data_IF_533534459611
#
_entry.id   IF_533534459611
#
_cell.length_a   1.000
_cell.length_b   1.000
_cell.length_c   1.000
_cell.angle_alpha   90.00
_cell.angle_beta   90.00
_cell.angle_gamma   90.00
#
_symmetry.space_group_name_H-M   'P 1'
#
loop_
_entity.id
_entity.type
_entity.pdbx_description
1 polymer ?
#
# COMPACT_ATOMS: atom_id res chain seq x y z
N UNK A 1 6.26 6.35 5.79
CA UNK A 1 7.07 7.09 6.64
C UNK A 1 6.48 8.22 7.19
N UNK A 2 6.51 8.81 8.66
CA UNK A 2 6.42 9.72 8.64
C UNK A 2 6.81 11.05 8.85
N UNK A 3 6.05 12.32 8.61
CA UNK A 3 6.71 13.59 8.78
C UNK A 3 7.05 14.07 9.96
N UNK A 4 8.51 14.73 9.74
CA UNK A 4 9.49 15.61 10.83
C UNK A 4 9.43 17.03 10.72
N UNK A 5 8.80 17.94 11.00
CA UNK A 5 8.87 19.23 10.90
C UNK A 5 10.54 19.56 11.60
N UNK A 6 11.34 20.27 11.08
CA UNK A 6 12.59 20.99 11.07
C UNK A 6 12.67 22.64 10.69
N UNK A 7 12.53 22.99 12.69
CA UNK A 7 12.00 24.49 12.34
C UNK A 7 13.43 25.18 12.37
N UNK A 8 13.49 25.87 11.94
CA UNK A 8 14.71 27.31 11.73
C UNK A 8 14.86 27.79 13.25
N UNK A 9 16.01 26.85 13.83
CA UNK A 9 16.12 27.88 15.29
C UNK A 9 17.08 28.89 15.40
N UNK A 10 16.88 29.89 15.98
CA UNK A 10 17.89 31.54 15.36
C UNK A 10 19.24 31.27 16.12
N UNK A 11 20.05 30.24 16.55
CA UNK A 11 20.99 29.94 17.04
C UNK A 11 21.75 29.32 15.84
N UNK A 12 21.18 29.53 14.23
CA UNK A 12 22.12 28.89 13.53
C UNK A 12 21.71 27.38 13.02
N UNK A 13 21.04 26.73 13.58
CA UNK A 13 20.34 25.00 13.01
C UNK A 13 18.91 24.70 13.15
N UNK A 14 18.42 23.82 13.38
CA UNK A 14 17.43 23.30 13.46
C UNK A 14 17.09 22.86 14.70
N UNK A 15 15.70 22.98 15.30
CA UNK A 15 14.75 22.16 15.59
C UNK A 15 14.37 21.11 15.63
N UNK A 16 14.34 20.19 15.98
CA UNK A 16 13.61 18.54 15.20
C UNK A 16 13.70 17.80 16.41
N UNK A 17 12.20 16.81 16.29
CA UNK A 17 11.90 15.92 17.56
C UNK A 17 13.10 15.07 17.32
N UNK A 18 12.91 14.52 18.63
CA UNK A 18 14.35 13.41 19.50
C UNK A 18 13.49 12.15 19.18
N UNK A 19 14.13 11.11 18.42
CA UNK A 19 13.76 9.52 18.55
C UNK A 19 14.79 8.76 19.40
N UNK A 20 15.13 8.71 20.39
CA UNK A 20 16.18 7.90 20.65
C UNK A 20 16.49 6.36 20.82
N UNK A 21 15.51 6.12 19.90
CA UNK A 21 15.65 4.52 19.43
C UNK A 21 16.64 4.66 18.36
N UNK A 22 16.80 5.51 17.33
CA UNK A 22 17.21 5.80 16.14
C UNK A 22 18.92 6.05 16.09
N UNK A 23 19.38 6.37 17.11
CA UNK A 23 20.67 7.08 17.79
C UNK A 23 21.30 6.23 18.46
N UNK A 24 20.57 4.68 18.90
CA UNK A 24 21.18 3.42 19.62
C UNK A 24 22.17 2.82 18.85
N UNK A 25 23.62 2.59 19.45
CA UNK A 25 24.58 2.11 18.51
C UNK A 25 25.11 2.94 17.67
N UNK A 26 24.81 3.93 17.07
CA UNK A 26 25.18 4.99 16.07
C UNK A 26 26.45 5.97 16.59
N UNK A 27 27.29 6.79 15.60
CA UNK A 27 27.78 8.06 16.34
C UNK A 27 27.29 8.60 15.32
N UNK A 28 26.75 9.69 16.05
CA UNK A 28 26.71 10.98 15.31
C UNK A 28 27.41 11.92 14.59
N UNK A 29 27.54 12.49 13.83
CA UNK A 29 28.64 13.47 12.83
C UNK A 29 28.69 14.69 13.72
N UNK A 30 27.67 15.08 14.69
CA UNK A 30 27.89 16.48 15.41
C UNK A 30 26.78 16.30 16.55
N UNK A 31 27.28 17.11 17.50
CA UNK A 31 26.67 17.09 18.91
C UNK A 31 25.42 17.14 18.76
N UNK A 32 24.79 16.42 19.52
CA UNK A 32 23.21 16.11 19.85
C UNK A 32 23.10 17.15 21.20
N UNK A 33 22.29 18.17 20.83
CA UNK A 33 21.98 19.06 21.84
C UNK A 33 20.87 19.27 22.01
N UNK A 34 20.16 19.62 23.24
CA UNK A 34 18.77 19.45 24.36
C UNK A 34 18.47 20.85 23.66
N UNK A 35 17.09 21.15 22.75
CA UNK A 35 16.57 22.58 22.36
C UNK A 35 16.35 23.42 23.87
N UNK A 36 16.13 22.49 24.34
CA UNK A 36 15.64 23.45 25.78
C UNK A 36 16.16 23.29 26.83
N UNK A 37 17.25 22.79 26.78
CA UNK A 37 18.54 23.20 28.15
C UNK A 37 19.49 23.72 28.03
N UNK A 38 20.15 23.36 26.42
CA UNK A 38 21.16 23.50 26.14
C UNK A 38 22.30 22.26 26.10
N UNK A 39 22.38 21.46 26.89
CA UNK A 39 22.96 20.15 26.60
C UNK A 39 23.36 19.49 26.24
N UNK A 40 24.71 19.07 25.89
CA UNK A 40 25.16 18.54 25.11
C UNK A 40 24.52 16.46 25.70
N UNK A 41 23.02 16.23 24.67
CA UNK A 41 22.98 14.67 25.09
C UNK A 41 23.94 13.42 24.25
N UNK A 42 24.41 13.77 23.76
CA UNK A 42 25.17 12.81 22.85
C UNK A 42 26.29 13.32 21.97
N UNK A 43 27.72 13.26 22.37
CA UNK A 43 28.72 14.12 21.71
C UNK A 43 29.20 13.13 20.74
N UNK A 44 29.95 14.35 19.31
CA UNK A 44 29.92 13.80 17.86
C UNK A 44 30.88 12.88 18.21
N UNK A 45 30.81 11.46 16.99
CA UNK A 45 31.83 10.62 17.06
C UNK A 45 31.92 9.89 18.45
N UNK A 46 31.19 9.83 19.63
CA UNK A 46 31.05 8.79 20.16
C UNK A 46 29.36 7.88 20.32
N UNK A 47 30.00 6.59 20.52
CA UNK A 47 29.04 5.60 19.95
C UNK A 47 28.01 5.94 21.16
N UNK A 48 26.92 5.93 21.06
CA UNK A 48 25.32 6.00 21.87
C UNK A 48 25.22 4.33 22.44
N UNK A 49 25.60 4.54 23.55
CA UNK A 49 25.17 2.99 24.26
C UNK A 49 23.85 2.94 24.45
N UNK A 50 22.77 1.62 24.34
CA UNK A 50 21.76 0.90 25.00
C UNK A 50 21.34 1.81 26.20
N UNK A 51 22.11 1.39 26.99
CA UNK A 51 22.13 2.68 28.42
C UNK A 51 21.83 3.37 28.64
N UNK A 52 22.96 4.38 27.71
CA UNK A 52 22.68 6.22 27.53
C UNK A 52 20.95 6.34 27.15
N UNK A 53 20.31 5.51 25.72
CA UNK A 53 19.48 5.17 25.38
C UNK A 53 18.43 5.13 26.26
N UNK A 54 18.48 3.87 26.97
CA UNK A 54 17.55 3.41 28.30
C UNK A 54 17.02 4.69 29.12
N UNK A 55 18.14 5.63 29.65
CA UNK A 55 18.09 7.09 30.27
C UNK A 55 17.63 8.04 29.97
N UNK A 56 17.56 8.08 28.59
CA UNK A 56 17.18 9.36 27.94
C UNK A 56 15.90 9.04 28.01
N UNK A 57 15.04 7.63 27.55
CA UNK A 57 13.68 7.20 27.22
C UNK A 57 13.35 7.14 28.90
N UNK A 58 13.90 6.69 29.68
CA UNK A 58 13.33 7.03 31.00
C UNK A 58 12.93 8.36 31.69
N UNK A 59 14.02 9.25 31.56
CA UNK A 59 14.05 10.35 31.89
C UNK A 59 12.63 11.72 31.31
N UNK A 60 12.50 10.74 29.40
CA UNK A 60 11.54 11.24 29.20
C UNK A 60 11.95 13.20 29.09
N UNK A 61 13.33 13.13 29.65
CA UNK A 61 13.14 15.04 29.61
C UNK A 61 13.38 15.66 28.05
N UNK A 62 14.38 15.17 27.33
CA UNK A 62 14.65 15.23 25.99
C UNK A 62 13.77 15.09 24.76
N UNK A 63 12.78 16.13 24.44
CA UNK A 63 11.52 15.60 23.13
C UNK A 63 12.24 16.37 21.97
N UNK A 64 13.84 17.02 22.01
CA UNK A 64 13.47 18.11 20.40
C UNK A 64 15.25 18.29 20.97
N UNK A 65 15.52 18.33 19.44
CA UNK A 65 17.49 18.37 19.73
C UNK A 65 17.28 19.84 18.66
N UNK A 66 18.54 20.63 19.06
CA UNK A 66 19.13 21.44 18.35
C UNK A 66 20.25 20.96 17.49
N UNK A 67 20.30 20.71 15.78
CA UNK A 67 21.04 20.21 15.31
C UNK A 67 21.97 21.22 13.98
N UNK A 68 22.45 21.34 13.60
CA UNK A 68 23.41 22.35 13.07
C UNK A 68 23.07 22.06 11.36
N UNK A 69 22.96 23.02 10.82
CA UNK A 69 21.91 22.96 9.31
C UNK A 69 22.59 21.81 8.44
N UNK A 70 23.38 21.34 7.98
CA UNK A 70 23.93 20.49 7.70
C UNK A 70 23.12 18.42 7.47
N UNK A 71 22.30 19.15 9.04
CA UNK A 71 22.08 18.01 9.29
C UNK A 71 20.94 17.83 8.91
N UNK A 72 20.07 18.69 8.03
CA UNK A 72 18.90 18.22 7.30
C UNK A 72 19.62 17.42 5.70
N UNK A 73 20.81 17.63 5.23
CA UNK A 73 21.57 17.93 4.01
C UNK A 73 21.00 16.14 3.76
N UNK A 74 20.50 15.83 2.27
CA UNK A 74 20.55 13.99 2.23
C UNK A 74 19.16 13.54 2.77
N UNK A 75 18.30 14.65 3.13
CA UNK A 75 17.39 14.21 3.11
C UNK A 75 16.14 14.49 2.29
N UNK A 76 14.58 14.21 2.55
CA UNK A 76 13.57 14.14 1.57
C UNK A 76 12.68 14.91 2.22
N UNK A 77 12.24 15.74 1.65
CA UNK A 77 10.90 16.53 1.44
C UNK A 77 9.20 15.80 2.06
N UNK A 78 8.76 16.04 2.66
CA UNK A 78 7.20 15.37 2.59
C UNK A 78 6.70 15.95 2.11
N UNK A 79 6.23 16.79 1.50
CA UNK A 79 5.03 17.67 1.15
C UNK A 79 5.66 18.27 0.26
N UNK A 80 4.96 19.21 -1.01
CA UNK A 80 5.19 20.17 -1.87
C UNK A 80 5.45 21.58 -0.68
N UNK A 81 6.18 22.46 -1.14
CA UNK A 81 6.74 23.80 -0.38
C UNK A 81 6.46 24.54 -1.82
N UNK A 82 5.66 25.51 -1.29
CA UNK A 82 4.65 26.05 -2.16
C UNK A 82 4.67 27.73 -1.73
N UNK A 83 5.02 28.57 -2.68
CA UNK A 83 4.83 29.55 -2.49
C UNK A 83 3.20 30.06 -2.61
N UNK A 84 2.84 30.99 -1.08
CA UNK A 84 1.26 31.13 -1.34
C UNK A 84 1.05 32.56 -1.88
N UNK A 85 1.68 33.17 -2.69
CA UNK A 85 1.23 33.90 -2.79
C UNK A 85 1.40 34.16 -4.91
N UNK A 86 2.38 33.39 -5.55
CA UNK A 86 2.45 33.10 -6.89
C UNK A 86 2.22 31.66 -7.38
N UNK A 87 1.74 30.86 -6.04
CA UNK A 87 1.71 29.48 -6.91
C UNK A 87 3.12 28.72 -7.11
N UNK A 88 4.02 29.06 -6.99
CA UNK A 88 5.55 28.67 -7.49
C UNK A 88 5.69 27.53 -6.46
N UNK A 89 6.14 26.09 -7.13
CA UNK A 89 6.56 25.18 -6.28
C UNK A 89 8.07 25.38 -6.10
N UNK A 90 8.58 25.33 -5.03
CA UNK A 90 10.43 25.18 -4.96
C UNK A 90 11.04 24.03 -4.41
N UNK A 91 9.90 23.28 -4.13
CA UNK A 91 10.26 21.78 -3.83
C UNK A 91 9.35 20.77 -3.78
N UNK A 92 9.33 19.74 -4.66
CA UNK A 92 8.40 18.75 -4.72
C UNK A 92 8.36 17.91 -3.15
N UNK A 93 7.57 16.96 -3.08
CA UNK A 93 7.31 15.87 -1.98
C UNK A 93 8.46 14.83 -2.61
N UNK A 94 8.87 14.57 -1.82
CA UNK A 94 10.50 13.40 -2.19
C UNK A 94 11.57 14.04 -2.71
N UNK A 95 12.02 15.69 -2.77
CA UNK A 95 13.10 15.64 -3.28
C UNK A 95 13.88 15.77 -2.32
N UNK A 96 15.25 15.89 -2.66
CA UNK A 96 16.55 15.47 -1.82
C UNK A 96 17.07 17.25 -1.66
N UNK A 97 17.27 17.37 -0.38
CA UNK A 97 17.65 18.71 0.31
C UNK A 97 18.91 19.03 0.35
N UNK A 98 19.20 20.05 0.04
CA UNK A 98 20.68 19.73 -0.76
C UNK A 98 21.33 21.67 -0.06
N UNK A 99 22.54 21.27 0.66
CA UNK A 99 23.49 22.55 0.85
C UNK A 99 24.49 22.74 -0.32
N UNK A 100 24.82 23.74 -0.96
CA UNK A 100 25.90 24.37 -1.40
C UNK A 100 26.75 25.07 -0.12
N UNK A 101 28.19 25.38 -0.45
CA UNK A 101 29.26 25.91 0.41
C UNK A 101 29.93 26.92 -0.79
N UNK A 102 30.44 27.73 -0.20
CA UNK A 102 31.80 28.95 -1.25
C UNK A 102 32.73 28.53 -0.79
N UNK A 103 33.95 28.78 -1.28
CA UNK A 103 35.41 28.83 -1.07
C UNK A 103 35.82 28.67 0.39
N UNK A 104 34.90 30.03 1.20
CA UNK A 104 35.12 30.23 2.35
C UNK A 104 34.00 29.39 3.76
N UNK A 105 33.67 28.40 3.09
CA UNK A 105 32.90 27.82 3.53
C UNK A 105 31.50 28.09 4.33
N UNK A 106 30.68 29.16 3.53
CA UNK A 106 29.52 29.95 3.76
C UNK A 106 28.46 28.94 2.60
N UNK A 107 27.20 29.06 3.67
CA UNK A 107 26.49 28.63 2.89
C UNK A 107 25.95 29.31 1.15
N UNK A 108 26.01 28.74 0.47
CA UNK A 108 26.54 29.89 -1.18
C UNK A 108 24.71 29.93 -2.38
N UNK A 109 24.28 28.49 -1.87
CA UNK A 109 23.10 28.01 -2.50
C UNK A 109 22.28 26.76 -2.03
N UNK A 110 22.05 25.80 -2.74
CA UNK A 110 21.02 25.07 -2.18
C UNK A 110 19.20 25.02 -1.90
N UNK A 111 18.89 23.79 -2.36
CA UNK A 111 17.49 24.09 -1.96
C UNK A 111 17.02 24.08 -0.60
N UNK A 112 17.79 23.84 0.36
CA UNK A 112 17.93 24.29 2.13
C UNK A 112 18.19 26.01 2.11
N UNK A 113 18.98 26.16 1.20
CA UNK A 113 19.31 28.10 1.32
C UNK A 113 17.38 28.75 0.72
N UNK A 114 17.24 28.39 -0.67
CA UNK A 114 16.10 28.72 -1.37
C UNK A 114 14.71 28.94 -0.48
N UNK A 115 14.81 27.75 0.51
CA UNK A 115 13.37 27.51 1.44
C UNK A 115 13.76 29.09 2.57
N UNK A 116 14.87 28.68 3.17
CA UNK A 116 14.96 29.61 4.09
C UNK A 116 15.18 31.26 3.61
N UNK A 117 15.57 31.84 2.81
CA UNK A 117 15.47 33.07 1.78
C UNK A 117 14.32 33.20 1.19
N UNK A 118 13.58 32.36 1.54
CA UNK A 118 11.75 32.30 0.92
C UNK A 118 11.22 32.37 2.18
N UNK A 119 11.43 32.17 3.33
CA UNK A 119 10.94 32.81 4.61
C UNK A 119 9.95 31.53 4.93
N UNK A 120 10.52 30.21 4.81
CA UNK A 120 9.88 29.38 5.31
C UNK A 120 10.38 28.85 6.62
N UNK A 121 9.80 28.93 7.69
CA UNK A 121 10.38 28.96 9.03
C UNK A 121 10.69 27.58 9.74
N UNK A 122 9.49 26.51 8.86
CA UNK A 122 9.99 24.98 8.90
C UNK A 122 9.44 24.55 7.54
N UNK A 123 10.63 23.19 7.80
CA UNK A 123 10.92 22.39 7.00
C UNK A 123 10.18 20.84 6.71
N UNK A 124 9.11 20.41 6.15
CA UNK A 124 8.43 19.55 6.80
C UNK A 124 9.44 18.28 6.12
N UNK A 125 9.95 17.56 6.59
CA UNK A 125 11.32 15.83 6.10
C UNK A 125 10.43 14.41 6.41
N UNK A 126 10.44 14.15 5.89
CA UNK A 126 10.34 12.33 5.53
C UNK A 126 11.08 11.74 7.10
N UNK A 127 10.81 11.52 7.73
CA UNK A 127 11.10 10.48 8.87
C UNK A 127 11.75 8.75 8.24
N UNK A 128 13.10 9.20 7.96
CA UNK A 128 13.66 7.86 7.40
C UNK A 128 14.71 7.14 8.28
N UNK A 129 14.86 6.15 8.81
CA UNK A 129 15.81 5.23 8.98
C UNK A 129 16.50 4.57 8.51
N UNK A 130 17.19 5.22 8.18
CA UNK A 130 18.67 5.76 7.29
C UNK A 130 19.36 4.44 7.68
N UNK A 131 19.46 3.86 8.94
CA UNK A 131 20.54 2.90 9.46
C UNK A 131 19.78 1.23 9.33
N UNK A 132 18.38 1.58 9.54
CA UNK A 132 17.85 0.02 9.48
C UNK A 132 16.62 -0.49 8.16
N UNK A 133 16.38 1.05 7.56
CA UNK A 133 15.39 0.21 7.16
C UNK A 133 16.21 0.94 5.21
N UNK A 134 16.22 2.88 5.68
CA UNK A 134 16.81 3.11 4.31
C UNK A 134 15.22 3.82 3.10
N UNK A 135 15.83 4.52 2.38
CA UNK A 135 14.59 5.47 1.45
C UNK A 135 14.16 4.60 0.43
N UNK A 136 14.15 3.17 0.40
CA UNK A 136 13.15 2.45 -0.65
C UNK A 136 12.37 2.88 -1.04
N UNK A 137 11.03 3.42 -0.34
CA UNK A 137 9.81 3.61 -1.19
C UNK A 137 9.94 4.60 -1.75
N UNK A 138 10.40 6.28 -1.10
CA UNK A 138 10.76 7.63 -2.18
C UNK A 138 11.76 6.88 -2.94
N UNK A 139 13.33 6.04 -3.24
CA UNK A 139 13.30 5.70 -4.49
C UNK A 139 12.67 4.79 -5.23
N UNK A 140 11.43 4.18 -5.19
CA UNK A 140 10.63 3.74 -5.53
C UNK A 140 9.71 4.29 -6.56
N UNK A 141 9.16 5.75 -5.89
CA UNK A 141 8.53 6.26 -6.53
C UNK A 141 9.12 7.24 -7.10
N UNK A 142 10.47 7.86 -7.21
CA UNK A 142 11.52 8.00 -7.65
C UNK A 142 11.78 7.94 -9.47
N UNK A 143 11.56 6.45 -9.10
CA UNK A 143 11.42 5.36 -10.42
C UNK A 143 10.59 5.28 -11.26
N UNK A 144 9.28 5.77 -10.73
CA UNK A 144 8.10 6.14 -11.83
C UNK A 144 7.94 6.99 -12.74
N UNK A 145 7.52 6.20 -13.81
CA UNK A 145 7.55 7.44 -14.86
C UNK A 145 6.14 8.30 -15.03
N UNK A 146 5.12 7.91 -14.27
CA UNK A 146 4.00 8.23 -14.58
C UNK A 146 3.62 9.29 -12.88
N UNK A 147 3.30 10.14 -13.78
CA UNK A 147 3.36 11.66 -13.07
C UNK A 147 2.29 11.97 -12.81
N UNK A 148 1.16 11.43 -13.15
CA UNK A 148 -0.26 11.72 -13.57
C UNK A 148 -0.93 10.13 -13.05
N UNK A 149 -2.47 10.75 -12.83
CA UNK A 149 -3.64 9.34 -12.88
C UNK A 149 -3.82 9.30 -14.35
N UNK A 150 -4.04 9.53 -15.33
CA UNK A 150 -3.94 8.91 -16.85
C UNK A 150 -2.95 8.12 -17.24
N UNK A 151 -1.51 8.71 -17.28
CA UNK A 151 -0.34 7.86 -17.58
C UNK A 151 -0.37 6.62 -16.93
N UNK A 152 -0.57 6.20 -15.64
CA UNK A 152 -0.55 5.60 -14.80
C UNK A 152 -1.79 4.58 -15.68
N UNK A 153 -2.89 4.99 -15.55
CA UNK A 153 -3.89 3.83 -16.21
C UNK A 153 -3.78 3.56 -17.13
N UNK A 154 -3.02 4.48 -18.21
CA UNK A 154 -2.77 3.68 -19.49
C UNK A 154 -1.32 2.93 -20.07
N UNK A 155 -0.35 2.91 -18.22
CA UNK A 155 0.57 2.05 -18.28
C UNK A 155 -0.20 0.60 -18.00
N UNK A 156 -1.18 0.77 -16.82
CA UNK A 156 -1.88 -0.36 -16.28
C UNK A 156 -2.51 -1.50 -17.28
N UNK A 157 -3.50 -0.38 -18.07
CA UNK A 157 -3.91 -1.01 -19.41
C UNK A 157 -2.76 -1.62 -20.32
N UNK A 158 -1.80 -1.19 -20.78
CA UNK A 158 -1.21 -1.60 -21.99
C UNK A 158 -0.14 -3.64 -21.20
N UNK A 159 -0.14 -3.34 -19.81
CA UNK A 159 0.44 -4.48 -19.46
C UNK A 159 -0.72 -5.57 -19.33
N UNK A 160 -1.82 -4.88 -18.89
CA UNK A 160 -2.93 -6.37 -18.74
C UNK A 160 -3.77 -6.44 -20.69
N UNK A 161 -3.40 -5.77 -21.51
CA UNK A 161 -3.81 -6.27 -22.82
C UNK A 161 -2.69 -5.58 -23.53
N UNK A 162 -1.80 -6.06 -23.98
CA UNK A 162 -0.73 -6.05 -24.31
C UNK A 162 -1.44 -5.78 -26.33
N UNK A 163 -1.11 -5.01 -26.91
CA UNK A 163 -1.13 -5.23 -28.39
C UNK A 163 -2.45 -4.25 -28.61
N UNK A 164 -3.16 -3.83 -27.68
CA UNK A 164 -4.28 -2.75 -28.19
C UNK A 164 -3.60 -1.42 -27.44
N UNK A 165 -4.38 -0.51 -28.70
CA UNK A 165 -3.89 1.17 -27.88
C UNK A 165 -4.62 1.30 -27.34
N UNK A 166 -3.77 1.85 -25.80
CA UNK A 166 -5.00 2.47 -24.99
C UNK A 166 -5.37 3.87 -25.17
N UNK A 167 -6.73 3.75 -24.84
CA UNK A 167 -7.67 5.26 -24.67
C UNK A 167 -7.71 5.70 -22.88
N UNK A 168 -7.92 6.55 -22.78
CA UNK A 168 -8.35 7.23 -20.84
C UNK A 168 -9.17 6.36 -20.48
N UNK A 169 -10.98 6.31 -21.46
CA UNK A 169 -11.64 5.79 -21.06
C UNK A 169 -11.84 4.37 -20.77
N UNK A 170 -11.27 3.37 -22.08
CA UNK A 170 -10.78 2.05 -21.61
C UNK A 170 -10.18 1.65 -20.55
N UNK A 171 -9.18 2.72 -20.61
CA UNK A 171 -8.13 2.40 -19.52
C UNK A 171 -8.61 2.36 -18.07
N UNK A 172 -9.47 3.65 -17.99
CA UNK A 172 -10.28 3.77 -16.67
C UNK A 172 -11.61 2.92 -16.55
N UNK A 173 -12.02 2.53 -17.47
CA UNK A 173 -13.43 1.27 -17.51
C UNK A 173 -12.94 -0.29 -16.84
N UNK A 174 -11.58 -0.24 -17.57
CA UNK A 174 -11.10 -1.79 -17.27
C UNK A 174 -10.08 -1.73 -15.30
N UNK A 175 -9.58 -0.65 -15.29
CA UNK A 175 -9.02 -0.43 -14.09
C UNK A 175 -10.76 -0.32 -12.93
N UNK A 176 -11.32 -0.06 -12.78
CA UNK A 176 -12.45 0.29 -12.37
C UNK A 176 -14.05 -1.04 -12.30
N UNK A 177 -13.21 -2.11 -13.31
CA UNK A 177 -13.94 -3.44 -13.63
C UNK A 177 -13.18 -4.39 -12.96
N UNK A 178 -11.63 -4.40 -12.53
CA UNK A 178 -10.68 -4.80 -12.28
C UNK A 178 -11.11 -5.38 -10.64
N UNK A 179 -11.26 -4.23 -10.02
CA UNK A 179 -11.40 -4.56 -8.34
C UNK A 179 -12.88 -3.39 -7.57
N UNK A 180 -13.01 -2.80 -8.32
CA UNK A 180 -14.61 -1.97 -7.91
C UNK A 180 -15.90 -2.03 -8.49
N UNK A 181 -15.94 -2.95 -9.66
CA UNK A 181 -17.01 -3.60 -9.84
C UNK A 181 -17.94 -4.88 -8.87
N UNK A 182 -18.76 -4.23 -8.99
CA UNK A 182 -19.63 -5.50 -8.06
C UNK A 182 -19.85 -6.84 -8.77
N UNK A 183 -20.13 -6.37 -9.54
CA UNK A 183 -20.42 -7.40 -11.10
C UNK A 183 -19.67 -8.30 -11.38
N UNK A 184 -18.10 -7.78 -11.47
CA UNK A 184 -16.49 -8.93 -11.81
C UNK A 184 -15.92 -9.01 -10.76
N UNK A 185 -16.01 -8.35 -9.63
CA UNK A 185 -14.97 -8.60 -8.03
C UNK A 185 -16.47 -8.72 -7.23
N UNK A 186 -15.42 -10.12 -6.50
CA UNK A 186 -16.20 -10.43 -5.37
C UNK A 186 -15.43 -10.99 -4.07
N UNK A 187 -15.11 -10.32 -3.05
CA UNK A 187 -14.10 -10.75 -2.33
C UNK A 187 -14.61 -11.80 -1.20
N UNK A 188 -16.20 -12.05 -1.09
CA UNK A 188 -16.62 -12.56 -0.39
C UNK A 188 -16.93 -11.87 1.07
N UNK A 189 -17.65 -12.40 1.55
CA UNK A 189 -18.16 -11.80 2.85
C UNK A 189 -16.95 -12.16 4.11
N UNK A 190 -16.48 -13.36 3.59
CA UNK A 190 -15.01 -13.90 4.99
C UNK A 190 -14.11 -13.35 4.58
N UNK A 191 -13.67 -13.17 3.25
CA UNK A 191 -12.79 -12.35 2.56
C UNK A 191 -12.53 -11.17 3.29
N UNK A 192 -14.01 -10.36 3.33
CA UNK A 192 -13.92 -9.05 4.02
C UNK A 192 -13.46 -9.31 5.35
N UNK A 193 -14.27 -9.67 6.11
CA UNK A 193 -13.88 -10.01 7.79
C UNK A 193 -12.69 -10.26 7.65
N UNK A 194 -12.03 -11.03 7.05
CA UNK A 194 -10.32 -11.27 7.12
C UNK A 194 -9.47 -10.39 6.88
N UNK A 195 -9.54 -9.67 5.76
CA UNK A 195 -9.22 -8.50 5.61
C UNK A 195 -9.18 -7.65 6.68
N UNK A 196 -10.48 -6.96 7.19
CA UNK A 196 -10.23 -6.03 8.00
C UNK A 196 -9.61 -6.22 9.31
N UNK A 197 -9.60 -7.88 9.55
CA UNK A 197 -8.81 -8.22 10.87
C UNK A 197 -7.53 -7.86 11.06
N UNK A 198 -6.92 -8.50 9.36
CA UNK A 198 -5.62 -8.61 9.48
C UNK A 198 -4.82 -7.18 9.59
N UNK A 199 -5.48 -6.08 8.41
CA UNK A 199 -5.70 -4.99 8.49
C UNK A 199 -5.79 -3.94 9.35
N UNK A 200 -6.83 -4.08 10.60
CA UNK A 200 -6.99 -3.36 11.22
C UNK A 200 -8.39 -2.32 10.70
N UNK A 201 -8.77 -2.17 9.61
CA UNK A 201 -9.83 -1.74 8.42
C UNK A 201 -11.35 -1.40 9.52
N UNK A 202 -11.69 -0.35 9.33
CA UNK A 202 -12.99 -0.46 9.70
C UNK A 202 -13.66 -0.10 8.52
N UNK A 203 -14.30 -1.41 7.84
CA UNK A 203 -14.93 -1.63 6.41
C UNK A 203 -16.46 -2.51 6.91
N UNK A 204 -17.38 -2.27 6.47
CA UNK A 204 -18.71 -2.83 6.61
C UNK A 204 -18.20 -4.34 6.09
N UNK A 205 -18.37 -5.60 6.83
CA UNK A 205 -19.22 -6.58 6.34
C UNK A 205 -19.18 -6.77 4.88
N UNK A 206 -20.54 -6.36 4.95
CA UNK A 206 -20.94 -6.33 3.46
C UNK A 206 -20.62 -6.08 2.08
N UNK A 207 -19.37 -4.96 2.37
CA UNK A 207 -18.56 -4.51 1.51
C UNK A 207 -17.50 -5.62 0.20
N UNK A 208 -17.69 -5.98 -0.18
CA UNK A 208 -17.71 -7.18 -1.06
C UNK A 208 -16.74 -6.64 -2.31
N UNK A 209 -16.89 -5.41 -2.36
CA UNK A 209 -15.35 -5.14 -3.48
C UNK A 209 -14.61 -4.24 -2.85
N UNK A 210 -13.57 -4.24 -3.57
CA UNK A 210 -11.89 -3.43 -2.55
C UNK A 210 -12.67 -1.99 -3.11
N UNK A 211 -11.61 -1.07 -1.80
CA UNK A 211 -11.46 0.32 -1.96
C UNK A 211 -10.04 0.73 -1.92
N UNK A 212 -10.01 1.82 -1.94
CA UNK A 212 -8.38 2.56 -2.39
C UNK A 212 -7.74 2.74 -0.52
N UNK A 213 -8.35 2.22 0.09
CA UNK A 213 -8.05 2.29 1.85
C UNK A 213 -7.17 1.13 1.88
N UNK A 214 -8.08 0.16 1.33
CA UNK A 214 -7.32 -1.54 1.59
C UNK A 214 -6.28 -1.71 1.14
N UNK A 215 -5.73 -1.08 -0.48
CA UNK A 215 -4.81 -1.41 -1.18
C UNK A 215 -3.66 -0.42 -0.61
N UNK A 216 -3.98 0.35 0.08
CA UNK A 216 -2.61 1.34 0.78
C UNK A 216 -2.33 0.73 1.95
N UNK A 217 -3.60 -0.44 3.04
CA UNK A 217 -2.99 -0.91 3.83
C UNK A 217 -2.79 -2.40 3.80
N UNK A 218 -2.83 -2.92 2.83
CA UNK A 218 -2.11 -3.94 2.26
C UNK A 218 -0.60 -3.70 1.88
N UNK A 219 -0.16 -2.57 1.67
CA UNK A 219 1.08 -1.69 0.89
C UNK A 219 2.06 -1.75 2.30
N UNK A 220 0.74 -1.51 3.35
CA UNK A 220 1.20 -0.47 4.51
C UNK A 220 1.97 -2.15 5.19
N UNK A 221 0.86 -2.97 5.16
CA UNK A 221 1.52 -4.08 5.92
C UNK A 221 2.66 -5.04 5.51
N UNK A 222 2.77 -4.81 3.80
CA UNK A 222 3.62 -5.39 3.18
C UNK A 222 5.03 -5.01 3.63
N UNK A 223 5.30 -3.40 3.59
CA UNK A 223 6.69 -2.48 3.95
C UNK A 223 6.49 -2.77 5.33
N UNK A 224 5.46 -2.85 6.72
CA UNK A 224 5.97 -3.19 8.30
C UNK A 224 6.61 -4.68 8.06
N UNK A 225 5.88 -5.48 7.36
CA UNK A 225 6.77 -7.15 7.26
C UNK A 225 8.33 -6.98 7.16
N UNK A 226 7.91 -5.93 5.69
CA UNK A 226 9.79 -5.67 5.80
C UNK A 226 10.91 -4.94 6.81
N UNK A 227 10.20 -3.99 7.37
CA UNK A 227 10.62 -3.52 8.11
C UNK A 227 10.85 -4.56 9.83
N UNK A 228 10.39 -5.57 9.75
CA UNK A 228 10.59 -6.51 10.76
C UNK A 228 9.45 -6.75 11.92
N UNK A 229 8.57 -6.14 11.40
CA UNK A 229 7.32 -5.61 12.39
C UNK A 229 6.20 -6.55 12.00
N UNK A 230 5.70 -7.21 13.01
CA UNK A 230 4.13 -7.97 12.74
C UNK A 230 5.34 -9.37 12.52
N UNK A 231 4.28 -10.70 11.79
CA UNK A 231 4.87 -11.84 11.83
C UNK A 231 4.13 -12.01 9.96
N UNK A 232 4.81 -13.36 9.44
CA UNK A 232 4.26 -13.68 8.14
C UNK A 232 3.03 -14.84 8.32
N UNK A 233 1.82 -14.82 7.79
CA UNK A 233 0.64 -15.54 7.94
C UNK A 233 1.32 -17.21 7.91
N UNK A 234 0.92 -18.05 8.62
CA UNK A 234 0.99 -19.36 8.54
C UNK A 234 -0.19 -19.90 7.27
N UNK A 235 0.63 -20.22 5.87
CA UNK A 235 -0.41 -20.39 4.68
C UNK A 235 -1.58 -21.71 5.15
N UNK A 236 -0.91 -22.91 5.80
CA UNK A 236 -1.31 -24.11 5.73
C UNK A 236 -2.00 -23.98 7.14
N UNK A 237 -1.74 -23.19 7.97
CA UNK A 237 -3.10 -23.34 8.96
C UNK A 237 -4.29 -23.39 9.17
N UNK A 238 -5.16 -23.72 9.56
CA UNK A 238 -6.61 -24.19 9.22
C UNK A 238 -7.17 -22.65 9.51
N UNK A 239 -6.96 -21.84 10.01
CA UNK A 239 -7.38 -20.47 10.64
C UNK A 239 -6.95 -20.11 8.93
N UNK A 240 -6.26 -19.67 8.37
CA UNK A 240 -5.80 -19.54 7.16
C UNK A 240 -6.50 -19.88 5.57
N UNK A 241 -6.65 -20.99 6.16
CA UNK A 241 -7.12 -21.80 4.89
C UNK A 241 -8.31 -22.43 5.51
N UNK A 242 -9.38 -21.98 4.12
CA UNK A 242 -10.72 -22.40 4.73
C UNK A 242 -11.48 -23.85 3.61
N UNK A 243 -11.64 -24.58 4.57
CA UNK A 243 -12.41 -25.66 3.39
C UNK A 243 -13.82 -25.24 2.76
N UNK A 244 -13.99 -25.51 1.26
CA UNK A 244 -15.30 -25.34 0.84
C UNK A 244 -16.18 -26.23 1.01
N UNK A 245 -17.07 -25.96 1.00
CA UNK A 245 -18.52 -27.18 1.27
C UNK A 245 -18.88 -28.14 0.09
N UNK A 246 -19.25 -28.56 -0.77
CA UNK A 246 -20.04 -29.56 -1.78
C UNK A 246 -20.78 -28.24 -2.40
N UNK A 247 -22.03 -27.50 -1.36
CA UNK A 247 -22.44 -26.74 -1.63
C UNK A 247 -22.03 -25.59 -2.31
N UNK A 248 -21.45 -24.81 -1.33
CA UNK A 248 -20.45 -23.61 -2.29
C UNK A 248 -19.70 -23.62 -3.70
N UNK A 249 -19.21 -25.01 -3.82
CA UNK A 249 -18.62 -25.80 -5.33
C UNK A 249 -19.62 -25.44 -5.90
N UNK A 250 -21.03 -26.21 -5.40
CA UNK A 250 -21.79 -26.52 -6.77
C UNK A 250 -22.64 -25.09 -7.32
N UNK A 251 -23.04 -24.65 -6.17
CA UNK A 251 -23.56 -23.19 -6.41
C UNK A 251 -22.79 -22.21 -7.78
N UNK A 252 -21.14 -21.86 -7.50
CA UNK A 252 -20.19 -21.65 -8.57
C UNK A 252 -20.47 -22.63 -9.70
N UNK A 253 -20.45 -23.50 -9.94
CA UNK A 253 -20.37 -24.00 -10.93
C UNK A 253 -22.31 -24.06 -11.77
N UNK A 254 -23.11 -23.82 -10.60
CA UNK A 254 -24.31 -23.47 -11.11
C UNK A 254 -24.12 -22.15 -11.97
N UNK A 255 -24.00 -21.19 -11.09
CA UNK A 255 -23.78 -19.44 -11.52
C UNK A 255 -23.02 -19.47 -13.25
N UNK A 256 -22.34 -20.68 -13.14
CA UNK A 256 -21.89 -20.59 -14.40
C UNK A 256 -22.89 -21.21 -15.47
N UNK A 257 -23.55 -22.09 -15.38
CA UNK A 257 -24.80 -22.56 -15.93
C UNK A 257 -25.67 -21.48 -16.57
N UNK A 258 -25.85 -20.59 -15.52
CA UNK A 258 -26.79 -19.45 -15.55
C UNK A 258 -26.39 -18.46 -16.94
N UNK A 259 -25.19 -17.70 -16.76
CA UNK A 259 -24.17 -17.07 -17.00
C UNK A 259 -24.59 -18.11 -19.02
N UNK A 260 -24.15 -18.98 -18.70
CA UNK A 260 -24.30 -19.56 -20.63
C UNK A 260 -25.88 -19.46 -20.85
N UNK A 261 -26.56 -19.58 -20.05
CA UNK A 261 -28.14 -19.49 -20.28
C UNK A 261 -28.90 -17.82 -20.81
N UNK A 262 -27.56 -17.18 -19.27
CA UNK A 262 -28.27 -15.66 -20.41
C UNK A 262 -27.53 -15.49 -21.41
N UNK A 263 -26.32 -15.63 -21.76
CA UNK A 263 -25.74 -15.79 -23.20
C UNK A 263 -27.24 -16.15 -24.45
N UNK A 264 -27.49 -17.09 -23.98
CA UNK A 264 -27.92 -17.71 -25.26
C UNK A 264 -29.60 -17.07 -25.51
N UNK A 265 -30.29 -16.66 -24.30
CA UNK A 265 -30.98 -15.83 -24.30
C UNK A 265 -31.00 -14.25 -24.99
N UNK A 266 -29.88 -14.05 -24.36
CA UNK A 266 -29.83 -12.28 -24.65
C UNK A 266 -29.53 -12.57 -26.83
N UNK A 267 -28.88 -13.50 -27.35
CA UNK A 267 -28.14 -14.02 -28.60
C UNK A 267 -29.61 -14.15 -29.18
N UNK A 268 -30.95 -15.02 -28.31
CA UNK A 268 -32.07 -15.03 -28.91
C UNK A 268 -33.28 -13.99 -29.54
N UNK A 269 -32.63 -13.51 -28.18
CA UNK A 269 -33.86 -12.04 -28.11
C UNK A 269 -33.07 -10.51 -29.28
N UNK A 270 -31.62 -11.09 -29.90
CA UNK A 270 -31.07 -10.20 -30.88
C UNK A 270 -31.66 -10.80 -32.20
N UNK A 271 -32.01 -11.73 -32.42
CA UNK A 271 -32.55 -12.62 -33.41
C UNK A 271 -33.85 -13.14 -33.76
N UNK A 272 -35.00 -12.09 -32.82
CA UNK A 272 -36.25 -12.74 -32.84
C UNK A 272 -37.01 -11.63 -33.00
N UNK A 273 -38.25 -11.57 -33.84
CA UNK A 273 -39.18 -10.21 -33.45
C UNK A 273 -40.10 -10.16 -31.78
N UNK A 274 -39.73 -9.28 -31.08
CA UNK A 274 -40.29 -9.06 -29.24
C UNK A 274 -41.63 -9.33 -29.56
N UNK A 275 -42.39 -8.74 -30.69
CA UNK A 275 -43.32 -8.91 -29.83
C UNK A 275 -43.94 -10.22 -30.23
N UNK A 276 -44.11 -11.49 -30.81
CA UNK A 276 -44.53 -12.44 -30.85
C UNK A 276 -44.18 -13.84 -29.91
N UNK A 277 -42.93 -13.67 -29.27
CA UNK A 277 -42.12 -14.62 -28.68
C UNK A 277 -42.49 -14.56 -27.59
N UNK A 278 -43.10 -16.04 -26.79
CA UNK A 278 -43.62 -15.85 -25.10
C UNK A 278 -41.90 -16.10 -24.54
N UNK A 279 -41.81 -15.89 -23.28
CA UNK A 279 -40.72 -16.23 -22.90
C UNK A 279 -40.34 -17.67 -22.39
N UNK A 280 -40.75 -18.34 -22.60
CA UNK A 280 -40.75 -20.28 -22.50
C UNK A 280 -39.79 -20.40 -24.02
N UNK A 281 -40.04 -19.62 -25.36
CA UNK A 281 -39.57 -19.92 -25.92
C UNK A 281 -38.07 -19.24 -26.43
N UNK A 282 -37.81 -18.60 -25.38
CA UNK A 282 -36.43 -17.48 -24.82
C UNK A 282 -35.00 -18.60 -24.33
N UNK A 283 -36.13 -19.71 -23.10
CA UNK A 283 -35.15 -19.93 -22.10
C UNK A 283 -35.24 -21.42 -22.49
N UNK A 284 -33.95 -21.62 -22.18
CA UNK A 284 -33.56 -23.05 -22.21
C UNK A 284 -32.63 -23.54 -21.15
N UNK A 285 -33.21 -24.35 -20.39
CA UNK A 285 -32.17 -25.12 -19.24
C UNK A 285 -31.35 -25.94 -19.50
N UNK A 286 -31.24 -26.18 -21.03
CA UNK A 286 -30.08 -27.52 -20.87
C UNK A 286 -28.50 -26.89 -20.10
N UNK A 287 -28.21 -25.63 -20.56
CA UNK A 287 -27.14 -25.64 -19.96
C UNK A 287 -26.35 -25.32 -18.37
N UNK A 288 -27.85 -25.17 -17.89
CA UNK A 288 -27.65 -25.23 -16.24
C UNK A 288 -27.81 -26.83 -15.97
N UNK A 289 -28.67 -27.47 -16.82
CA UNK A 289 -28.78 -28.93 -16.33
C UNK A 289 -27.55 -29.31 -16.75
N UNK A 290 -26.85 -29.19 -18.15
CA UNK A 290 -24.87 -29.92 -18.48
C UNK A 290 -24.26 -29.16 -17.15
N UNK A 291 -24.18 -27.54 -16.80
CA UNK A 291 -23.26 -27.80 -15.84
C UNK A 291 -23.54 -28.44 -14.70
N UNK A 292 -24.62 -28.66 -13.97
CA UNK A 292 -24.80 -29.48 -13.25
C UNK A 292 -23.76 -31.49 -13.31
N UNK A 293 -24.72 -31.21 -14.12
CA UNK A 293 -23.97 -32.77 -14.76
C UNK A 293 -22.24 -32.73 -15.07
N UNK A 294 -21.77 -32.21 -15.44
CA UNK A 294 -20.33 -31.41 -15.85
C UNK A 294 -19.65 -31.46 -14.32
N UNK A 295 -20.45 -30.84 -13.56
CA UNK A 295 -19.64 -31.11 -11.86
C UNK A 295 -19.68 -32.66 -11.07
N UNK A 296 -20.58 -33.23 -11.22
CA UNK A 296 -20.66 -34.33 -10.66
C UNK A 296 -20.09 -35.53 -11.91
N UNK A 297 -19.89 -35.18 -12.77
CA UNK A 297 -19.06 -36.34 -14.06
C UNK A 297 -17.62 -35.87 -14.15
N UNK A 298 -17.45 -34.75 -14.22
CA UNK A 298 -15.98 -34.50 -14.63
C UNK A 298 -15.02 -33.62 -14.24
N UNK A 299 -16.16 -33.18 -12.99
CA UNK A 299 -14.76 -31.83 -12.19
C UNK A 299 -13.92 -32.87 -11.42
N UNK A 300 -12.68 -32.09 -11.69
CA UNK A 300 -11.77 -32.83 -10.78
C UNK A 300 -11.60 -33.27 -8.98
N UNK A 301 -12.55 -32.29 -8.64
CA UNK A 301 -13.28 -31.79 -6.54
C UNK A 301 -14.04 -33.14 -6.51
N UNK A 302 -14.80 -33.48 -7.38
CA UNK A 302 -15.83 -34.30 -7.75
C UNK A 302 -15.25 -35.67 -7.86
N UNK A 303 -14.81 -36.91 -7.09
CA UNK A 303 -14.10 -38.03 -7.33
C UNK A 303 -14.88 -38.87 -6.37
N UNK A 304 -14.45 -40.21 -6.92
CA UNK A 304 -14.82 -41.47 -6.51
C UNK A 304 -14.26 -41.44 -5.05
N UNK A 305 -15.51 -41.45 -3.76
CA UNK A 305 -14.31 -41.47 -2.44
C UNK A 305 -13.76 -43.07 -1.87
N UNK A 306 -12.83 -43.15 -1.57
CA UNK A 306 -11.65 -44.15 -1.18
C UNK A 306 -12.71 -44.50 0.40
N UNK A 307 -12.83 -45.87 0.48
CA UNK A 307 -13.63 -46.19 1.34
C UNK A 307 -12.89 -47.67 2.21
N UNK A 308 -11.17 -47.90 1.98
CA UNK A 308 -10.80 -48.63 2.43
C UNK A 308 -10.86 -48.48 3.88
N UNK A 309 -10.69 -47.67 4.39
CA UNK A 309 -10.66 -47.51 5.67
C UNK A 309 -11.34 -46.38 6.34
N UNK A 310 -11.46 -45.86 7.69
CA UNK A 310 -11.77 -44.73 8.25
C UNK A 310 -10.50 -43.89 7.98
N UNK A 311 -9.56 -43.84 8.12
CA UNK A 311 -8.48 -43.06 7.82
C UNK A 311 -7.99 -42.60 6.64
N UNK A 312 -8.50 -43.54 5.46
CA UNK A 312 -8.21 -43.45 4.34
C UNK A 312 -9.35 -42.69 4.16
N UNK A 313 -10.24 -42.55 4.56
CA UNK A 313 -11.54 -41.89 3.77
C UNK A 313 -11.68 -40.37 4.40
N UNK A 314 -11.02 -40.35 5.33
CA UNK A 314 -11.00 -38.81 6.00
C UNK A 314 -9.73 -37.87 5.66
N UNK A 315 -8.41 -38.48 4.95
CA UNK A 315 -7.78 -38.05 4.42
C UNK A 315 -8.02 -37.66 3.14
N UNK A 316 -9.05 -38.78 2.38
CA UNK A 316 -9.25 -38.38 1.04
C UNK A 316 -10.84 -36.97 1.02
N UNK A 317 -11.29 -37.07 2.23
CA UNK A 317 -11.60 -35.85 2.15
C UNK A 317 -11.49 -34.45 2.29
N UNK A 318 -10.17 -34.64 2.65
CA UNK A 318 -9.21 -33.16 3.48
C UNK A 318 -8.05 -33.02 2.03
#
# INVERSE_FOLDING_TARGET
YETVDYKVSNENGWETKFFPDRVRGTRPNFDLVDAATGEVVAEAGKKVTPRAVKKLKDEGKVTELVMPFDSIVGKFVSRDLINEENGAIYVEAGDELTLEYDKEGKVSGGTVKELIDAGFDSIPVLDIDNVNVGPYIRNTLAQDKNMNRETALMDIYRVMRPGEPPTVEAASALFDTLFFDSERYDLSAVGRVKMNMRLALDADDTQRTLRSEDIVACIRALVELRDGKGEVDDIDHLGNRRVRSVGELMENQYRVGLLRMERAIKERMSSVEIDTVMPQDLINAKPAAAAVREFFGSSQLSQFMDQTNPLSEVTHKR
#
